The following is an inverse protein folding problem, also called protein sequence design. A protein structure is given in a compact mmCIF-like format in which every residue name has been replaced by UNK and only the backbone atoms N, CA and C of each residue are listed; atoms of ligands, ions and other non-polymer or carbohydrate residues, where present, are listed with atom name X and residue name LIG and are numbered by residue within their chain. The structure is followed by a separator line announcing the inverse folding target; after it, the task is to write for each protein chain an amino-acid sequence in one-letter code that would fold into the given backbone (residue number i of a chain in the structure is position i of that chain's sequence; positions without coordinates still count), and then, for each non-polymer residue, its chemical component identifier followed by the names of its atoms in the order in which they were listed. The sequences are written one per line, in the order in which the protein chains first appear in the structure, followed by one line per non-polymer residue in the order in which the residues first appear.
data_IF_946843761677
#
_entry.id   IF_946843761677
#
_cell.length_a   1.000
_cell.length_b   1.000
_cell.length_c   1.000
_cell.angle_alpha   90.00
_cell.angle_beta   90.00
_cell.angle_gamma   90.00
#
_symmetry.space_group_name_H-M   'P 1'
#
loop_
_entity.id
_entity.type
_entity.pdbx_description
1 polymer ?
#
# COMPACT_ATOMS: atom_id res chain seq x y z
N UNK A 1 -16.93 -16.47 -2.85
CA UNK A 1 -16.10 -16.41 -1.10
C UNK A 1 -15.80 -15.31 -0.49
N UNK A 2 -15.84 -15.18 0.75
CA UNK A 2 -15.02 -14.27 1.60
C UNK A 2 -14.32 -14.90 2.61
N UNK A 3 -13.79 -14.41 2.83
CA UNK A 3 -12.65 -15.03 4.60
C UNK A 3 -12.08 -13.68 4.60
N UNK A 4 -11.54 -13.90 5.82
CA UNK A 4 -10.76 -12.20 6.82
C UNK A 4 -10.52 -13.00 8.11
N UNK A 5 -9.15 -12.67 7.80
CA UNK A 5 -8.20 -12.70 9.10
C UNK A 5 -7.70 -11.56 9.95
N UNK A 6 -6.88 -11.75 11.18
CA UNK A 6 -6.78 -10.82 11.85
C UNK A 6 -5.15 -11.19 12.28
N UNK A 7 -3.95 -10.26 12.15
CA UNK A 7 -2.71 -10.65 12.16
C UNK A 7 -2.23 -9.51 13.48
N UNK A 8 -1.44 -9.80 14.05
CA UNK A 8 -0.60 -8.82 15.20
C UNK A 8 0.70 -9.05 14.79
N UNK A 9 1.58 -7.73 15.09
CA UNK A 9 3.07 -7.56 14.85
C UNK A 9 3.08 -6.42 15.73
N UNK A 10 3.69 -6.87 16.61
CA UNK A 10 4.90 -5.67 17.56
C UNK A 10 6.02 -5.14 16.93
N UNK A 11 5.61 -3.70 17.23
CA UNK A 11 6.67 -2.49 16.48
C UNK A 11 7.52 -1.44 18.01
N UNK A 12 8.51 -1.58 17.22
CA UNK A 12 9.68 -0.67 17.94
C UNK A 12 9.17 0.67 18.41
N UNK A 13 9.63 1.73 19.03
CA UNK A 13 9.21 2.81 19.44
C UNK A 13 10.24 3.77 17.87
N UNK A 14 10.41 2.95 17.22
CA UNK A 14 10.93 3.77 15.59
C UNK A 14 10.19 3.61 14.40
N UNK A 15 10.26 3.90 13.35
CA UNK A 15 9.28 3.61 12.32
C UNK A 15 10.15 2.41 11.80
N UNK A 16 9.60 1.57 11.37
CA UNK A 16 9.20 -0.35 10.80
C UNK A 16 8.41 -0.44 9.73
N UNK A 17 8.99 -1.23 8.87
CA UNK A 17 8.58 -1.50 7.75
C UNK A 17 8.56 -3.05 7.78
N UNK A 18 7.63 -3.80 8.30
CA UNK A 18 7.39 -5.02 8.06
C UNK A 18 7.08 -5.80 6.89
N UNK A 19 7.55 -6.56 6.39
CA UNK A 19 7.56 -7.79 6.05
C UNK A 19 5.83 -8.40 6.68
N UNK A 20 4.93 -8.07 5.64
CA UNK A 20 3.63 -8.93 6.11
C UNK A 20 2.88 -10.59 4.42
N UNK A 21 3.79 -10.19 3.17
CA UNK A 21 3.85 -10.34 2.36
C UNK A 21 3.40 -12.31 2.66
N UNK A 22 3.98 -12.58 3.76
CA UNK A 22 3.58 -14.20 3.91
C UNK A 22 2.33 -14.37 4.43
N UNK A 23 1.96 -13.65 5.21
CA UNK A 23 0.61 -13.39 6.23
C UNK A 23 -0.30 -13.47 5.00
N UNK A 24 -0.36 -12.58 4.16
CA UNK A 24 -1.39 -12.43 3.17
C UNK A 24 -1.78 -13.41 2.21
N UNK A 25 -0.70 -13.68 1.84
CA UNK A 25 -0.48 -15.02 1.05
C UNK A 25 -1.28 -16.54 1.26
N UNK A 26 -0.85 -16.32 2.78
CA UNK A 26 -1.08 -17.64 3.46
C UNK A 26 -2.90 -17.31 3.55
N UNK A 27 -3.36 -16.68 3.31
CA UNK A 27 -5.08 -15.86 3.59
C UNK A 27 -5.35 -16.50 2.04
N UNK A 28 -4.65 -15.61 1.22
CA UNK A 28 -5.29 -16.16 -0.69
C UNK A 28 -5.28 -17.60 -1.01
N UNK A 29 -4.16 -18.18 -0.14
CA UNK A 29 -4.33 -19.76 -0.22
C UNK A 29 -4.92 -20.47 0.01
N UNK A 30 -5.49 -20.35 1.74
CA UNK A 30 -6.80 -20.58 2.25
C UNK A 30 -7.84 -20.55 1.85
N UNK A 31 -8.23 -19.08 0.92
CA UNK A 31 -9.61 -18.87 0.98
C UNK A 31 -10.08 -19.63 -0.58
N UNK A 32 -8.71 -20.25 -1.37
CA UNK A 32 -9.25 -21.02 -2.35
C UNK A 32 -9.22 -19.97 -3.98
N UNK A 33 -9.93 -18.60 -3.91
CA UNK A 33 -10.12 -17.78 -4.55
C UNK A 33 -8.94 -17.68 -5.34
N UNK A 34 -9.45 -17.25 -6.73
CA UNK A 34 -8.08 -17.66 -7.62
C UNK A 34 -8.66 -16.23 -9.13
N UNK A 35 -9.88 -15.56 -8.64
CA UNK A 35 -10.02 -14.24 -9.12
C UNK A 35 -11.06 -13.31 -8.21
N UNK A 36 -10.16 -12.06 -7.65
CA UNK A 36 -10.86 -11.36 -6.45
C UNK A 36 -10.07 -9.99 -6.31
N UNK A 37 -10.33 -9.93 -4.94
CA UNK A 37 -9.72 -8.76 -4.24
C UNK A 37 -9.12 -9.19 -2.96
N UNK A 38 -7.62 -8.50 -2.59
CA UNK A 38 -7.48 -8.96 -1.23
C UNK A 38 -7.69 -7.58 -1.32
N UNK A 39 -7.96 -7.64 0.34
CA UNK A 39 -7.65 -6.03 0.90
C UNK A 39 -6.94 -6.52 2.55
N UNK A 40 -6.24 -5.25 2.73
CA UNK A 40 -5.20 -5.19 3.54
C UNK A 40 -5.88 -4.09 4.25
N UNK A 41 -6.33 -3.59 5.71
CA UNK A 41 -6.43 -2.49 6.81
C UNK A 41 -5.51 -2.49 8.11
N UNK A 42 -5.26 -1.26 8.13
CA UNK A 42 -4.64 -1.28 9.60
C UNK A 42 -5.81 -0.25 10.28
N UNK A 43 -5.98 -1.06 11.06
CA UNK A 43 -7.31 -0.01 12.12
C UNK A 43 -6.56 1.47 13.13
N UNK A 44 -5.56 0.86 13.62
CA UNK A 44 -5.32 1.86 13.84
C UNK A 44 -4.04 2.92 13.14
N UNK A 45 -4.02 4.21 14.19
CA UNK A 45 -3.74 5.60 13.28
C UNK A 45 -2.16 5.09 13.32
N UNK A 46 -1.03 5.70 12.51
CA UNK A 46 0.16 5.67 12.27
C UNK A 46 1.00 4.03 11.27
N UNK A 47 -0.21 3.31 10.72
CA UNK A 47 0.50 2.70 10.46
C UNK A 47 -0.63 2.65 9.14
N UNK A 48 0.14 2.15 7.52
CA UNK A 48 0.01 1.94 6.75
C UNK A 48 0.55 0.73 5.76
N UNK A 49 -0.01 0.30 4.36
CA UNK A 49 0.92 -0.80 3.79
C UNK A 49 1.58 0.07 2.61
N UNK A 50 2.86 -0.59 2.43
CA UNK A 50 3.87 -0.09 1.39
C UNK A 50 3.99 -1.39 0.44
N UNK A 51 4.01 -1.13 -1.03
CA UNK A 51 4.47 -1.73 -2.07
C UNK A 51 5.95 -1.89 -2.40
N UNK A 52 7.21 -2.52 -2.24
CA UNK A 52 7.87 -2.09 -2.59
C UNK A 52 8.79 -4.09 -2.80
N UNK A 53 10.08 -3.75 -3.74
CA UNK A 53 11.11 -4.70 -4.28
C UNK A 53 11.41 -5.82 -3.54
N UNK A 54 11.76 -6.88 -2.99
CA UNK A 54 11.63 -7.31 -2.18
C UNK A 54 13.46 -7.98 -1.84
N UNK A 55 13.58 -7.08 -3.14
CA UNK A 55 15.14 -7.91 -3.87
C UNK A 55 16.00 -6.40 -3.24
N UNK A 56 17.36 -6.91 -2.66
CA UNK A 56 18.43 -5.52 -2.68
C UNK A 56 18.49 -5.22 -1.44
N UNK A 57 17.08 -5.43 -0.32
CA UNK A 57 17.15 -4.48 0.88
C UNK A 57 16.19 -3.54 0.76
N UNK A 58 15.40 -3.18 -0.40
CA UNK A 58 15.19 -2.52 -0.90
C UNK A 58 13.73 -1.47 0.86
N UNK A 59 13.54 -2.72 1.37
CA UNK A 59 12.65 -2.12 3.14
C UNK A 59 13.24 -1.43 3.96
N UNK A 60 14.27 -1.89 3.84
CA UNK A 60 15.77 -0.85 5.03
C UNK A 60 16.20 0.59 4.18
N UNK A 61 16.42 0.40 3.05
CA UNK A 61 16.94 1.79 2.54
C UNK A 61 15.77 2.52 2.34
N UNK A 62 14.63 2.31 2.18
CA UNK A 62 13.22 2.50 2.34
C UNK A 62 12.64 3.09 3.91
N UNK A 63 13.05 2.38 4.99
CA UNK A 63 13.41 2.66 6.62
C UNK A 63 13.98 3.83 6.78
N UNK A 64 15.26 3.93 5.70
CA UNK A 64 16.31 4.98 6.17
C UNK A 64 15.74 6.41 5.49
N UNK A 65 15.58 6.13 4.37
CA UNK A 65 14.96 7.35 3.81
C UNK A 65 14.15 8.52 4.40
N UNK A 66 12.93 7.53 4.68
CA UNK A 66 11.87 7.81 5.40
C UNK A 66 12.35 8.26 6.72
N UNK A 67 12.90 7.97 7.34
CA UNK A 67 13.35 8.40 8.68
C UNK A 67 14.18 9.63 8.30
N UNK A 68 15.03 9.46 7.57
CA UNK A 68 16.11 10.95 7.39
C UNK A 68 14.87 12.09 6.57
N UNK A 69 14.53 11.58 5.78
CA UNK A 69 12.91 12.95 5.51
C UNK A 69 12.21 13.36 6.43
N UNK A 70 11.72 12.48 7.14
CA UNK A 70 10.57 12.69 8.60
C UNK A 70 11.86 13.61 9.67
N UNK A 71 12.65 13.20 9.72
CA UNK A 71 14.26 14.23 10.30
C UNK A 71 14.09 15.52 10.01
N UNK A 72 14.82 15.51 8.69
CA UNK A 72 14.76 16.64 7.89
C UNK A 72 13.33 17.79 7.78
N UNK A 73 11.96 16.97 7.95
CA UNK A 73 10.73 18.02 8.24
C UNK A 73 10.59 18.35 9.88
N UNK A 74 11.11 17.62 10.63
CA UNK A 74 11.05 17.86 12.02
C UNK A 74 12.34 19.28 11.80
N UNK A 75 13.59 19.49 11.48
CA UNK A 75 14.37 20.12 11.84
C UNK A 75 14.20 21.59 11.47
N UNK A 76 13.11 21.94 10.47
CA UNK A 76 12.97 22.85 10.11
C UNK A 76 11.60 23.69 11.59
N UNK A 77 11.67 23.25 12.77
CA UNK A 77 11.34 23.80 13.17
C UNK A 77 12.73 24.90 13.78
N UNK A 78 12.01 26.10 12.98
CA UNK A 78 13.18 26.82 13.50
C UNK A 78 12.35 27.38 15.35
N UNK A 79 12.98 27.30 15.93
CA UNK A 79 13.34 27.83 17.12
C UNK A 79 12.73 29.27 16.74
N UNK A 80 11.41 29.81 16.92
CA UNK A 80 10.29 31.00 17.99
C UNK A 80 11.01 30.39 19.19
N UNK A 81 11.81 31.72 19.54
CA UNK A 81 12.15 32.00 20.68
C UNK A 81 11.30 32.19 21.36
N UNK A 82 10.36 31.45 22.42
CA UNK A 82 9.42 31.62 23.37
C UNK A 82 10.29 32.84 24.68
N UNK A 83 9.83 33.56 24.85
CA UNK A 83 9.99 34.80 25.53
C UNK A 83 11.20 35.83 25.13
N UNK A 84 10.68 36.98 23.93
CA UNK A 84 11.47 38.11 24.63
C UNK A 84 10.24 39.48 24.54
N UNK A 85 10.09 39.74 25.08
CA UNK A 85 9.21 40.73 25.04
C UNK A 85 8.96 41.74 23.87
N UNK A 86 8.36 41.29 23.06
CA UNK A 86 7.69 42.47 22.23
C UNK A 86 7.81 43.97 22.33
N UNK A 87 8.64 44.15 22.77
CA UNK A 87 8.23 46.35 22.89
C UNK A 87 7.91 46.41 21.15
N UNK A 88 6.45 46.81 21.09
CA UNK A 88 5.82 47.43 20.17
C UNK A 88 6.22 48.66 19.92
N UNK A 89 7.05 49.01 19.00
CA UNK A 89 7.58 50.39 18.52
C UNK A 89 7.01 50.19 16.56
N UNK A 90 6.45 51.13 16.12
CA UNK A 90 6.56 51.44 14.53
C UNK A 90 6.27 50.86 13.18
N UNK A 91 5.44 50.59 12.43
CA UNK A 91 6.14 51.04 11.04
C UNK A 91 6.27 50.33 10.38
N UNK A 92 5.87 49.55 9.81
CA UNK A 92 6.33 49.01 8.42
C UNK A 92 6.81 47.07 8.79
N UNK A 93 6.12 46.36 8.60
CA UNK A 93 6.18 45.29 7.79
C UNK A 93 5.35 44.13 7.87
N UNK A 94 4.14 43.95 7.09
CA UNK A 94 3.70 42.95 6.57
C UNK A 94 4.55 42.42 5.32
N UNK A 95 4.70 40.92 5.52
CA UNK A 95 5.47 40.25 4.34
C UNK A 95 6.98 39.67 5.72
N UNK A 96 6.88 39.52 6.74
CA UNK A 96 7.68 38.07 7.05
C UNK A 96 7.51 36.78 8.11
N UNK A 97 5.95 36.71 7.66
CA UNK A 97 5.80 35.39 8.54
C UNK A 97 5.27 34.56 7.11
N UNK A 98 4.19 34.63 6.45
CA UNK A 98 4.33 34.02 5.06
C UNK A 98 5.69 33.91 4.58
N UNK A 99 6.67 34.51 4.29
CA UNK A 99 8.00 34.53 3.47
C UNK A 99 8.54 33.66 4.18
N UNK A 100 8.62 33.82 5.57
CA UNK A 100 9.32 33.06 6.62
C UNK A 100 8.65 31.13 7.16
N UNK A 101 7.40 31.24 6.46
CA UNK A 101 6.61 30.06 6.07
C UNK A 101 7.38 29.34 4.93
N UNK A 102 7.01 30.17 3.44
CA UNK A 102 7.65 29.46 2.30
C UNK A 102 8.91 29.46 2.40
N UNK A 103 9.93 30.02 3.46
CA UNK A 103 11.18 29.59 3.00
C UNK A 103 11.47 28.48 4.29
N UNK A 104 10.71 27.75 4.92
CA UNK A 104 10.82 26.79 5.41
C UNK A 104 10.31 25.23 4.95
N UNK A 105 10.21 25.28 4.00
CA UNK A 105 9.73 23.97 3.42
C UNK A 105 8.54 23.35 3.68
N UNK A 106 7.94 22.88 2.86
CA UNK A 106 6.84 21.81 2.58
C UNK A 106 7.01 21.23 4.44
N UNK A 107 6.53 21.29 5.08
CA UNK A 107 6.88 20.46 6.64
C UNK A 107 5.30 19.49 6.24
N UNK A 108 6.11 18.25 6.33
CA UNK A 108 5.40 16.93 6.42
C UNK A 108 4.86 16.54 7.65
N UNK A 109 3.95 16.23 8.58
CA UNK A 109 4.20 15.79 10.24
C UNK A 109 3.86 14.12 9.47
N UNK A 110 4.14 13.43 10.25
CA UNK A 110 3.93 11.63 10.27
C UNK A 110 2.53 11.84 10.37
N UNK A 111 1.51 12.32 10.97
CA UNK A 111 0.30 11.83 10.45
C UNK A 111 -0.30 12.36 9.21
N UNK A 112 0.30 13.62 8.69
CA UNK A 112 0.09 14.00 7.46
C UNK A 112 0.76 13.38 6.50
N UNK A 113 1.89 12.63 6.81
CA UNK A 113 1.89 11.91 5.80
C UNK A 113 1.40 10.39 5.46
N UNK A 114 0.81 9.71 6.76
CA UNK A 114 0.12 9.07 6.98
C UNK A 114 -1.23 8.99 6.66
N UNK A 115 -1.87 10.22 6.88
CA UNK A 115 -3.30 10.61 5.80
C UNK A 115 -2.77 10.22 4.19
N UNK A 116 -1.84 10.67 4.01
CA UNK A 116 -1.59 10.67 1.99
C UNK A 116 -1.53 8.94 2.05
N UNK A 117 -0.74 8.68 2.71
CA UNK A 117 -0.23 6.97 2.56
C UNK A 117 -1.49 5.86 3.25
N UNK A 118 -2.55 6.75 3.59
CA UNK A 118 -4.00 5.91 3.82
C UNK A 118 -3.87 4.67 4.51
N UNK A 119 -4.67 3.58 5.09
CA UNK A 119 -4.45 2.56 6.07
C UNK A 119 -4.99 1.67 5.31
N UNK A 120 -5.39 1.69 3.78
CA UNK A 120 -5.79 0.41 3.42
C UNK A 120 -5.51 -0.08 2.12
N UNK A 121 -4.80 -1.05 1.66
CA UNK A 121 -4.44 -1.18 0.37
C UNK A 121 -5.00 -2.73 -0.06
N UNK A 122 -5.89 -2.67 -1.29
CA UNK A 122 -6.68 -3.21 -2.19
C UNK A 122 -5.58 -3.61 -3.28
N UNK A 123 -5.53 -5.26 -3.29
CA UNK A 123 -4.97 -5.59 -4.19
C UNK A 123 -5.65 -6.62 -5.46
N UNK A 124 -5.95 -6.68 -6.77
CA UNK A 124 -6.07 -7.44 -7.33
C UNK A 124 -6.15 -9.12 -7.14
N UNK A 125 -6.49 -10.25 -7.56
CA UNK A 125 -6.10 -11.68 -7.52
C UNK A 125 -5.96 -12.24 -8.62
N UNK A 126 -5.29 -12.33 -9.53
CA UNK A 126 -5.46 -13.21 -10.53
C UNK A 126 -4.91 -14.71 -10.47
N UNK A 127 -5.12 -15.92 -10.78
CA UNK A 127 -4.33 -17.28 -10.52
C UNK A 127 -4.10 -17.25 -9.22
N UNK A 128 -4.85 -17.09 -8.25
CA UNK A 128 -5.13 -17.54 -7.15
C UNK A 128 -3.79 -16.61 -6.49
N UNK A 129 -3.27 -15.49 -7.07
CA UNK A 129 -1.89 -14.66 -6.67
C UNK A 129 -2.20 -13.37 -6.54
N UNK A 130 -1.97 -12.42 -5.43
CA UNK A 130 -1.62 -10.80 -5.73
C UNK A 130 -1.53 -10.58 -7.09
N UNK A 131 -2.14 -9.71 -8.10
CA UNK A 131 -1.50 -9.31 -8.99
C UNK A 131 -0.72 -7.89 -8.77
N UNK A 132 0.55 -8.04 -8.64
CA UNK A 132 2.18 -7.12 -8.52
C UNK A 132 3.15 -7.48 -9.13
N UNK A 133 4.12 -6.55 -9.36
CA UNK A 133 5.44 -7.17 -9.76
C UNK A 133 5.78 -8.77 -8.66
N UNK A 134 6.13 -10.13 -9.20
CA UNK A 134 6.76 -10.98 -8.67
C UNK A 134 7.93 -10.83 -7.59
N UNK A 135 8.75 -9.47 -7.51
CA UNK A 135 9.56 -9.49 -7.12
C UNK A 135 8.91 -8.41 -5.94
N UNK A 136 7.68 -7.59 -5.91
CA UNK A 136 7.39 -7.13 -4.83
C UNK A 136 7.02 -7.88 -3.84
N UNK A 137 6.97 -7.22 -2.35
CA UNK A 137 6.27 -7.37 -1.14
C UNK A 137 5.80 -6.73 -0.67
N UNK A 138 4.51 -7.03 0.04
CA UNK A 138 3.54 -6.15 0.86
C UNK A 138 4.04 -5.91 2.12
N UNK A 139 4.65 -4.45 2.72
CA UNK A 139 4.94 -4.19 3.66
C UNK A 139 4.18 -3.53 4.71
N UNK A 140 3.68 -3.61 5.85
CA UNK A 140 3.15 -2.69 7.27
C UNK A 140 3.90 -1.82 7.62
N UNK A 141 3.85 -0.38 6.92
CA UNK A 141 4.44 0.39 7.36
C UNK A 141 4.38 1.19 8.89
N UNK A 142 4.73 1.39 9.78
CA UNK A 142 4.66 1.65 11.04
C UNK A 142 5.85 3.16 11.45
N UNK A 143 4.97 4.16 11.60
CA UNK A 143 5.72 5.61 11.94
C UNK A 143 5.66 5.85 13.53
N UNK A 144 4.74 5.24 14.11
CA UNK A 144 4.31 5.40 15.59
C UNK A 144 5.81 5.52 16.56
N UNK A 145 5.61 5.98 17.25
CA UNK A 145 6.54 5.84 18.66
C UNK A 145 6.37 5.84 19.66
N UNK A 146 5.41 4.60 19.78
CA UNK A 146 4.69 4.37 21.03
C UNK A 146 5.71 2.96 21.51
N UNK A 147 5.95 2.20 20.29
CA UNK A 147 5.82 0.85 20.47
C UNK A 147 4.43 -0.14 21.10
N UNK A 148 3.82 -0.37 20.03
CA UNK A 148 2.54 -0.83 20.33
C UNK A 148 2.77 -2.46 19.81
N UNK A 149 1.81 -3.02 19.94
CA UNK A 149 1.20 -3.84 19.18
C UNK A 149 0.11 -3.73 17.87
N UNK A 150 0.54 -3.94 16.86
CA UNK A 150 -0.12 -3.50 16.13
C UNK A 150 -1.58 -4.57 15.43
N UNK A 151 -2.60 -4.13 14.98
CA UNK A 151 -3.18 -5.39 14.61
C UNK A 151 -3.37 -4.70 13.07
N UNK A 152 -3.55 -6.58 12.03
CA UNK A 152 -4.29 -5.41 10.80
C UNK A 152 -4.78 -6.66 10.33
N UNK A 153 -6.10 -6.41 9.26
CA UNK A 153 -6.57 -7.18 8.59
C UNK A 153 -6.45 -7.82 6.91
N UNK A 154 -6.77 -8.91 6.99
CA UNK A 154 -6.43 -9.46 5.63
C UNK A 154 -7.72 -10.02 4.94
N UNK A 155 -8.94 -9.03 4.26
CA UNK A 155 -10.07 -9.58 3.92
C UNK A 155 -9.79 -9.96 2.56
N UNK A 156 -10.22 -11.28 2.00
CA UNK A 156 -9.95 -12.13 0.42
C UNK A 156 -11.59 -12.09 0.35
N UNK A 157 -12.29 -11.61 -1.35
CA UNK A 157 -13.31 -11.87 -1.69
C UNK A 157 -13.03 -11.89 -2.86
N UNK A 158 -13.89 -13.06 -3.56
CA UNK A 158 -13.84 -13.41 -4.73
C UNK A 158 -14.55 -14.59 -5.42
N UNK A 159 -13.91 -15.35 -6.61
CA UNK A 159 -14.43 -16.47 -7.34
C UNK A 159 -13.25 -17.64 -6.98
N UNK A 160 -13.05 -18.61 -6.39
CA UNK A 160 -12.85 -19.58 -6.75
C UNK A 160 -12.85 -20.38 -8.10
N UNK A 161 -11.69 -21.00 -8.52
CA UNK A 161 -11.33 -21.61 -9.85
C UNK A 161 -12.48 -22.74 -9.91
N UNK A 162 -13.24 -22.32 -11.07
CA UNK A 162 -14.02 -23.19 -11.80
C UNK A 162 -13.95 -24.72 -12.21
N UNK A 163 -14.01 -25.49 -11.36
CA UNK A 163 -13.26 -27.01 -11.17
C UNK A 163 -13.75 -27.91 -12.58
N UNK A 164 -14.55 -27.16 -13.02
CA UNK A 164 -15.14 -27.74 -14.58
C UNK A 164 -14.71 -27.31 -16.21
N UNK A 165 -13.81 -26.07 -16.10
CA UNK A 165 -13.33 -25.66 -16.61
C UNK A 165 -12.15 -26.61 -17.58
N UNK A 166 -11.36 -27.94 -16.78
CA UNK A 166 -10.98 -28.91 -17.35
C UNK A 166 -11.27 -30.11 -17.80
N UNK A 167 -13.17 -30.01 -17.82
CA UNK A 167 -13.36 -31.10 -18.79
C UNK A 167 -13.98 -30.19 -20.37
N UNK A 168 -12.95 -30.28 -20.95
CA UNK A 168 -13.41 -30.12 -22.68
C UNK A 168 -14.39 -31.65 -22.87
N UNK A 169 -15.47 -31.20 -23.38
CA UNK A 169 -15.84 -32.52 -24.30
C UNK A 169 -14.64 -33.08 -24.53
N UNK A 170 -14.27 -34.35 -24.56
CA UNK A 170 -13.47 -34.73 -26.01
C UNK A 170 -14.19 -34.83 -26.95
N UNK A 171 -13.65 -34.12 -27.88
CA UNK A 171 -14.17 -33.46 -29.35
C UNK A 171 -14.23 -35.21 -30.16
N UNK A 172 -15.76 -35.59 -29.95
CA UNK A 172 -15.99 -36.28 -30.76
C UNK A 172 -15.03 -36.75 -32.26
N UNK A 173 -15.07 -38.07 -32.40
CA UNK A 173 -14.53 -38.34 -33.98
C UNK A 173 -14.46 -37.25 -35.32
N UNK A 174 -13.49 -36.81 -35.58
CA UNK A 174 -13.68 -35.33 -36.72
C UNK A 174 -14.34 -36.35 -37.38
N UNK A 175 -15.76 -35.44 -38.27
CA UNK A 175 -16.48 -35.50 -39.17
C UNK A 175 -15.50 -34.81 -40.38
N UNK A 176 -14.81 -35.78 -41.32
CA UNK A 176 -14.09 -35.35 -42.32
C UNK A 176 -15.01 -34.64 -43.43
N UNK A 177 -15.51 -33.55 -43.66
CA UNK A 177 -15.86 -32.97 -44.64
C UNK A 177 -17.30 -31.67 -44.23
N UNK A 178 -17.09 -30.29 -44.48
CA UNK A 178 -17.30 -29.11 -44.48
C UNK A 178 -16.97 -28.47 -45.04
N UNK A 179 -16.76 -27.15 -44.98
CA UNK A 179 -16.06 -26.07 -46.10
C UNK A 179 -16.00 -24.92 -45.03
N UNK A 180 -14.36 -24.93 -44.72
CA UNK A 180 -14.22 -24.16 -43.41
C UNK A 180 -14.73 -22.14 -44.01
N UNK A 181 -15.45 -22.18 -42.86
CA UNK A 181 -15.98 -20.44 -42.75
C UNK A 181 -15.01 -19.64 -42.22
N UNK A 182 -15.04 -18.14 -43.09
CA UNK A 182 -14.19 -17.72 -42.22
C UNK A 182 -14.18 -17.41 -41.16
N UNK A 183 -12.59 -16.63 -40.34
CA UNK A 183 -12.54 -16.78 -38.87
C UNK A 183 -13.05 -15.51 -38.47
N UNK A 184 -13.47 -15.82 -37.47
CA UNK A 184 -14.77 -15.11 -35.97
C UNK A 184 -13.77 -13.22 -36.32
N UNK A 185 -14.80 -12.32 -36.48
CA UNK A 185 -13.69 -11.20 -36.41
C UNK A 185 -14.30 -10.97 -34.83
N UNK A 186 -12.79 -10.37 -34.12
CA UNK A 186 -13.10 -9.94 -32.77
C UNK A 186 -13.33 -8.58 -32.73
N UNK A 187 -14.11 -8.22 -31.24
CA UNK A 187 -14.90 -7.04 -31.34
C UNK A 187 -13.88 -6.03 -31.26
N UNK A 188 -14.66 -5.16 -32.50
CA UNK A 188 -14.05 -3.85 -32.86
C UNK A 188 -14.12 -2.88 -31.97
N UNK A 189 -13.28 -2.54 -31.18
CA UNK A 189 -12.67 -0.98 -30.49
C UNK A 189 -12.95 0.01 -31.07
N UNK A 190 -14.49 0.87 -30.78
CA UNK A 190 -14.41 1.84 -31.34
C UNK A 190 -13.85 2.98 -30.07
N UNK A 191 -12.63 3.91 -30.90
CA UNK A 191 -12.15 4.96 -30.19
C UNK A 191 -13.08 5.92 -30.12
#
# INVERSE_FOLDING_TARGET
MMIQKNFYVDTSPEIDVINVFHEVDSVIKESKVCQGLVTLMAPLEMASFVILDSRKDADKKFKEELTDFLKESEKIRVDSPASAPVKKRGIGRLHSLETLQILSGPKISKEMLMFFMGRTLTLPLSQGAMAMDPWDHVYLLDVGTEGRRREFFVQVIGEEANKDQGRMPLRGPAVRGGKKGPPPQGPSVKV
#
